data_IF_850241166382
#
_entry.id   IF_850241166382
#
_cell.length_a   1.000
_cell.length_b   1.000
_cell.length_c   1.000
_cell.angle_alpha   90.00
_cell.angle_beta   90.00
_cell.angle_gamma   90.00
#
_symmetry.space_group_name_H-M   'P 1'
#
loop_
_entity.id
_entity.type
_entity.pdbx_description
1 polymer ?
#
# COMPACT_ATOMS: atom_id res chain seq x y z
N UNK A 1 25.68 28.17 -20.93
CA UNK A 1 24.52 26.79 -21.71
C UNK A 1 23.60 26.69 -21.24
N UNK A 2 23.04 26.57 -22.22
CA UNK A 2 21.62 26.45 -21.45
C UNK A 2 21.06 24.86 -21.80
N UNK A 3 20.77 23.75 -20.47
CA UNK A 3 20.91 22.79 -20.06
C UNK A 3 19.53 22.24 -20.60
N UNK A 4 19.28 20.89 -21.23
CA UNK A 4 18.17 20.66 -21.64
C UNK A 4 17.25 20.45 -20.59
N UNK A 5 15.95 20.66 -20.01
CA UNK A 5 14.93 20.98 -19.41
C UNK A 5 14.15 19.77 -19.69
N UNK A 6 13.65 18.66 -18.88
CA UNK A 6 13.00 17.68 -18.46
C UNK A 6 12.13 18.02 -17.83
N UNK A 7 10.64 17.93 -17.76
CA UNK A 7 9.88 17.90 -16.66
C UNK A 7 10.14 16.95 -15.32
N UNK A 8 10.00 17.50 -13.92
CA UNK A 8 10.17 16.54 -13.55
C UNK A 8 8.87 15.23 -13.06
N UNK A 9 8.40 13.56 -13.63
CA UNK A 9 7.76 12.51 -13.15
C UNK A 9 7.19 13.33 -12.19
N UNK A 10 6.29 13.11 -11.94
CA UNK A 10 5.39 13.26 -10.57
C UNK A 10 4.39 12.35 -10.48
N UNK A 11 4.40 12.22 -9.48
CA UNK A 11 3.46 10.61 -8.67
C UNK A 11 1.69 11.25 -8.68
N UNK A 12 0.94 12.52 -9.10
CA UNK A 12 0.01 12.69 -9.46
C UNK A 12 -0.29 12.61 -10.58
N UNK A 13 0.81 12.69 -11.46
CA UNK A 13 0.46 12.83 -13.10
C UNK A 13 0.69 11.08 -13.21
N UNK A 14 1.19 10.07 -12.84
CA UNK A 14 1.09 8.72 -12.60
C UNK A 14 -0.09 8.01 -12.39
N UNK A 15 -0.79 8.44 -11.02
CA UNK A 15 -2.20 8.11 -10.76
C UNK A 15 -2.78 8.23 -11.55
N UNK A 16 -2.84 9.56 -12.32
CA UNK A 16 -3.72 9.50 -13.82
C UNK A 16 -4.18 8.73 -14.80
N UNK A 17 -2.39 7.51 -14.52
CA UNK A 17 -2.82 6.62 -15.72
C UNK A 17 -3.64 5.94 -15.44
N UNK A 18 -4.76 5.14 -16.46
CA UNK A 18 -5.68 4.40 -17.00
C UNK A 18 -5.30 3.14 -16.20
N UNK A 19 -3.96 2.81 -16.58
CA UNK A 19 -3.73 1.23 -15.35
C UNK A 19 -3.81 1.27 -14.13
N UNK A 20 -3.64 2.61 -13.22
CA UNK A 20 -3.12 3.20 -12.01
C UNK A 20 -4.69 3.00 -11.71
N UNK A 21 -5.30 3.98 -12.59
CA UNK A 21 -7.17 3.82 -11.97
C UNK A 21 -7.82 2.61 -11.80
N UNK A 22 -7.43 1.98 -12.89
CA UNK A 22 -8.11 0.24 -12.99
C UNK A 22 -7.60 -0.22 -11.55
N UNK A 23 -6.07 -0.26 -10.97
CA UNK A 23 -5.75 -0.88 -9.92
C UNK A 23 -6.61 -0.52 -8.38
N UNK A 24 -6.72 0.69 -8.55
CA UNK A 24 -7.45 1.49 -7.93
C UNK A 24 -8.74 1.27 -7.29
N UNK A 25 -9.93 0.99 -8.74
CA UNK A 25 -10.89 0.70 -8.51
C UNK A 25 -11.17 -1.31 -8.24
N UNK A 26 -10.02 -1.86 -8.26
CA UNK A 26 -9.65 -3.17 -7.82
C UNK A 26 -9.93 -3.44 -6.54
N UNK A 27 -8.65 -2.31 -6.13
CA UNK A 27 -8.12 -2.57 -4.79
C UNK A 27 -9.61 -2.09 -3.65
N UNK A 28 -10.37 -1.17 -4.19
CA UNK A 28 -11.71 -1.03 -3.33
C UNK A 28 -12.75 -1.87 -3.76
N UNK A 29 -13.18 -2.69 -4.41
CA UNK A 29 -13.59 -3.10 -5.10
C UNK A 29 -13.29 -4.62 -3.50
N UNK A 30 -12.24 -5.12 -3.57
CA UNK A 30 -11.51 -6.34 -2.86
C UNK A 30 -12.19 -6.03 -1.53
N UNK A 31 -11.63 -4.63 -0.95
CA UNK A 31 -11.96 -3.99 -0.02
C UNK A 31 -13.69 -4.40 0.54
N UNK A 32 -14.39 -3.22 -0.41
CA UNK A 32 -16.08 -3.80 0.12
C UNK A 32 -16.76 -4.85 0.36
N UNK A 33 -15.82 -5.98 -0.88
CA UNK A 33 -16.49 -7.22 -0.77
C UNK A 33 -15.70 -8.26 0.52
N UNK A 34 -14.15 -7.43 1.35
CA UNK A 34 -13.94 -7.89 2.61
C UNK A 34 -14.86 -7.66 3.96
N UNK A 35 -15.45 -6.47 3.49
CA UNK A 35 -16.12 -5.69 4.84
C UNK A 35 -17.82 -6.72 4.72
N UNK A 36 -18.15 -6.95 3.49
CA UNK A 36 -19.24 -7.13 2.88
C UNK A 36 -19.32 -8.72 3.67
N UNK A 37 -17.93 -9.62 3.53
CA UNK A 37 -17.86 -10.75 4.46
C UNK A 37 -17.81 -10.90 5.74
N UNK A 38 -17.07 -10.34 6.27
CA UNK A 38 -17.17 -9.74 7.78
C UNK A 38 -18.76 -9.40 8.25
N UNK A 39 -19.12 -8.81 7.81
CA UNK A 39 -21.13 -8.20 7.90
C UNK A 39 -21.45 -9.73 8.36
N UNK A 40 -21.50 -10.42 7.56
CA UNK A 40 -22.36 -11.69 7.20
C UNK A 40 -21.60 -12.55 8.18
N UNK A 41 -20.57 -12.63 8.53
CA UNK A 41 -19.84 -13.54 9.29
C UNK A 41 -20.51 -13.14 10.60
N UNK A 42 -20.62 -12.06 11.05
CA UNK A 42 -21.13 -10.98 12.02
C UNK A 42 -22.74 -11.25 12.66
N UNK A 43 -22.93 -11.40 11.53
CA UNK A 43 -24.93 -11.59 11.60
C UNK A 43 -25.12 -13.02 11.97
N UNK A 44 -23.92 -13.64 11.39
CA UNK A 44 -24.09 -15.18 11.38
C UNK A 44 -23.98 -15.85 12.85
N UNK A 45 -22.65 -15.29 13.63
CA UNK A 45 -22.39 -15.34 14.78
C UNK A 45 -23.58 -14.91 15.73
N UNK A 46 -23.46 -13.60 15.71
CA UNK A 46 -25.04 -13.16 16.34
C UNK A 46 -26.33 -14.22 16.18
N UNK A 47 -26.61 -14.73 15.52
CA UNK A 47 -28.28 -15.61 14.97
C UNK A 47 -27.76 -16.66 15.85
N UNK A 48 -26.79 -17.37 16.10
CA UNK A 48 -25.68 -18.24 16.36
C UNK A 48 -26.06 -18.26 18.04
N UNK A 49 -25.65 -16.90 18.54
CA UNK A 49 -25.92 -16.75 19.61
C UNK A 49 -26.70 -16.39 20.73
N UNK A 50 -27.74 -15.20 19.62
CA UNK A 50 -29.26 -15.51 19.93
C UNK A 50 -29.82 -17.02 20.30
N UNK A 51 -29.98 -17.95 19.50
CA UNK A 51 -30.58 -18.91 19.20
C UNK A 51 -29.88 -19.98 20.68
N UNK A 52 -28.79 -19.91 20.95
CA UNK A 52 -28.40 -20.62 21.83
C UNK A 52 -28.48 -20.19 23.41
N UNK A 53 -28.75 -18.38 23.63
CA UNK A 53 -29.58 -18.26 24.10
C UNK A 53 -31.21 -18.28 24.81
N UNK A 54 -31.70 -18.42 23.49
CA UNK A 54 -33.42 -19.03 23.85
C UNK A 54 -33.75 -20.20 24.15
N UNK A 55 -33.03 -21.41 23.77
CA UNK A 55 -32.64 -22.61 24.00
C UNK A 55 -32.82 -22.53 25.37
N UNK A 56 -31.24 -21.88 26.13
CA UNK A 56 -31.29 -22.21 27.49
C UNK A 56 -32.43 -21.22 28.21
N UNK A 57 -33.00 -20.23 27.79
CA UNK A 57 -34.32 -19.62 28.36
C UNK A 57 -35.10 -20.81 28.55
N UNK A 58 -35.45 -21.58 27.57
CA UNK A 58 -36.40 -22.37 27.21
C UNK A 58 -36.63 -23.22 28.12
N UNK A 59 -35.16 -24.12 28.50
CA UNK A 59 -34.92 -25.04 29.25
C UNK A 59 -34.92 -24.92 30.94
N UNK A 60 -34.38 -23.69 30.81
CA UNK A 60 -34.68 -22.82 32.29
C UNK A 60 -36.23 -22.93 32.84
N UNK A 61 -37.15 -22.10 32.25
CA UNK A 61 -38.52 -22.33 31.99
C UNK A 61 -39.32 -23.62 32.40
N UNK A 62 -38.58 -24.61 31.56
CA UNK A 62 -39.03 -26.20 31.62
C UNK A 62 -38.75 -26.68 33.45
N UNK A 63 -37.10 -26.41 33.62
CA UNK A 63 -37.27 -26.93 34.89
C UNK A 63 -37.88 -25.73 36.02
N UNK A 64 -38.06 -24.42 36.03
CA UNK A 64 -38.95 -23.72 37.01
C UNK A 64 -40.04 -24.23 37.40
N UNK A 65 -41.02 -24.52 35.85
CA UNK A 65 -42.31 -25.22 35.94
C UNK A 65 -42.14 -26.42 37.04
N UNK A 66 -40.91 -27.39 36.28
CA UNK A 66 -41.27 -29.07 37.61
C UNK A 66 -40.92 -28.61 38.99
N UNK A 67 -40.45 -27.84 39.40
CA UNK A 67 -40.04 -26.96 40.52
C UNK A 67 -41.32 -26.76 41.48
N UNK A 68 -42.32 -25.94 40.37
CA UNK A 68 -43.56 -25.11 40.97
C UNK A 68 -44.43 -26.67 41.57
N UNK A 69 -44.48 -27.68 40.12
CA UNK A 69 -45.34 -28.55 40.63
C UNK A 69 -45.18 -29.48 41.33
N UNK A 70 -44.16 -29.81 41.37
CA UNK A 70 -43.21 -30.48 43.29
C UNK A 70 -43.37 -29.50 44.42
N UNK A 71 -43.56 -28.46 44.77
CA UNK A 71 -44.07 -27.38 46.00
C UNK A 71 -46.16 -27.48 46.22
N UNK A 72 -46.61 -28.30 45.05
CA UNK A 72 -48.07 -27.70 45.18
C UNK A 72 -48.42 -29.25 45.12
N UNK A 73 -47.92 -30.23 45.40
CA UNK A 73 -48.24 -31.98 46.02
C UNK A 73 -48.43 -32.24 47.17
N UNK A 74 -48.58 -30.88 48.06
CA UNK A 74 -48.03 -30.82 49.46
C UNK A 74 -49.01 -30.72 50.54
N UNK A 75 -50.46 -30.17 50.09
CA UNK A 75 -51.42 -29.47 50.95
C UNK A 75 -52.93 -30.42 50.98
N UNK A 76 -52.86 -31.90 51.59
CA UNK A 76 -53.57 -32.31 52.24
C UNK A 76 -53.53 -33.31 53.63
N UNK A 77 -53.62 -32.69 54.66
CA UNK A 77 -54.04 -33.42 56.10
C UNK A 77 -53.23 -33.54 57.32
N UNK A 78 -53.82 -32.67 58.39
CA UNK A 78 -53.97 -32.93 59.80
C UNK A 78 -52.24 -32.49 60.67
N UNK A 79 -52.88 -31.93 61.42
CA UNK A 79 -51.91 -31.53 62.88
C UNK A 79 -51.99 -32.99 63.56
N UNK A 80 -50.23 -32.28 63.67
CA UNK A 80 -50.15 -32.16 65.89
C UNK A 80 -48.72 -31.84 65.92
N UNK A 81 -48.19 -31.28 66.95
CA UNK A 81 -46.90 -30.87 67.15
C UNK A 81 -46.04 -31.82 68.09
N UNK A 82 -44.61 -31.39 67.89
CA UNK A 82 -43.65 -31.34 69.08
C UNK A 82 -42.55 -31.03 68.32
N UNK A 83 -41.16 -30.87 69.00
CA UNK A 83 -39.55 -30.72 69.29
C UNK A 83 -39.13 -31.36 68.23
N UNK A 84 -38.05 -30.87 67.86
CA UNK A 84 -36.64 -31.69 67.89
C UNK A 84 -35.82 -32.21 66.48
N UNK A 85 -35.44 -31.42 65.95
CA UNK A 85 -34.46 -31.48 64.67
C UNK A 85 -33.95 -30.51 63.51
N UNK A 86 -32.89 -30.34 63.18
CA UNK A 86 -33.13 -29.40 62.03
C UNK A 86 -32.68 -30.07 60.91
N UNK A 87 -33.32 -31.09 60.75
CA UNK A 87 -33.35 -31.67 59.10
C UNK A 87 -33.42 -30.75 58.62
N UNK A 88 -32.57 -30.21 57.59
CA UNK A 88 -32.55 -29.17 56.50
C UNK A 88 -33.49 -30.27 55.28
N UNK A 89 -34.52 -29.70 55.01
CA UNK A 89 -34.89 -30.60 53.86
C UNK A 89 -34.26 -30.96 52.88
N UNK A 90 -34.22 -32.16 52.01
CA UNK A 90 -32.95 -32.19 51.41
C UNK A 90 -34.02 -31.78 50.12
N UNK A 91 -34.97 -31.47 49.88
CA UNK A 91 -35.61 -30.95 48.48
C UNK A 91 -35.36 -29.30 48.14
N UNK A 92 -35.07 -28.44 49.81
CA UNK A 92 -34.85 -27.65 49.69
C UNK A 92 -33.36 -27.20 48.85
N UNK A 93 -32.13 -28.21 48.97
CA UNK A 93 -30.87 -28.26 49.08
C UNK A 93 -30.38 -28.04 47.71
N UNK A 94 -31.33 -29.87 47.29
CA UNK A 94 -31.22 -29.60 45.56
C UNK A 94 -31.81 -28.75 44.91
N UNK A 95 -32.72 -28.02 45.11
CA UNK A 95 -33.06 -26.89 44.25
C UNK A 95 -32.21 -25.61 44.56
N UNK A 96 -31.43 -25.36 45.62
CA UNK A 96 -30.25 -24.30 45.50
C UNK A 96 -29.20 -24.91 44.97
N UNK A 97 -28.69 -25.90 44.71
CA UNK A 97 -27.67 -26.42 43.61
C UNK A 97 -28.18 -26.46 42.74
N UNK A 98 -29.02 -27.13 41.92
CA UNK A 98 -29.95 -26.86 40.42
C UNK A 98 -29.95 -25.41 40.29
N UNK A 99 -30.17 -24.29 41.06
CA UNK A 99 -30.36 -22.80 40.58
C UNK A 99 -28.80 -22.20 40.94
N UNK A 100 -28.14 -22.63 41.29
CA UNK A 100 -26.71 -22.53 41.30
C UNK A 100 -25.79 -22.76 39.80
N UNK A 101 -26.28 -24.25 39.50
CA UNK A 101 -25.52 -25.28 38.31
C UNK A 101 -25.93 -23.94 37.04
N UNK A 102 -27.26 -23.78 37.14
CA UNK A 102 -28.08 -22.60 35.95
C UNK A 102 -27.45 -21.46 35.93
N UNK A 103 -27.10 -20.84 37.36
CA UNK A 103 -26.22 -19.71 36.85
C UNK A 103 -24.84 -19.49 36.69
N UNK A 104 -24.25 -20.85 36.62
CA UNK A 104 -22.73 -21.22 36.31
C UNK A 104 -22.65 -21.41 34.74
N UNK A 105 -24.07 -22.15 34.12
CA UNK A 105 -23.93 -22.31 32.81
C UNK A 105 -24.19 -21.02 32.07
N UNK A 106 -24.90 -20.33 32.42
CA UNK A 106 -25.39 -18.90 31.90
C UNK A 106 -23.75 -18.06 31.98
N UNK A 107 -23.17 -18.31 33.06
CA UNK A 107 -22.11 -16.76 32.87
C UNK A 107 -20.94 -17.90 32.19
N UNK A 108 -21.21 -19.49 32.00
CA UNK A 108 -20.05 -19.93 30.76
C UNK A 108 -20.42 -19.64 29.19
N UNK A 109 -21.71 -19.67 29.26
CA UNK A 109 -22.14 -19.02 27.62
C UNK A 109 -21.51 -17.63 27.34
N UNK A 110 -22.18 -17.03 28.29
CA UNK A 110 -21.78 -15.18 28.16
C UNK A 110 -20.21 -15.03 27.78
N UNK A 111 -19.67 -15.76 28.79
CA UNK A 111 -18.27 -16.06 29.11
C UNK A 111 -17.49 -16.61 26.92
N UNK A 112 -18.28 -17.40 27.07
CA UNK A 112 -17.52 -18.41 25.60
C UNK A 112 -18.26 -17.43 24.77
N UNK A 113 -19.47 -16.78 24.38
CA UNK A 113 -19.78 -15.70 23.35
C UNK A 113 -19.03 -14.54 23.38
N UNK A 114 -18.51 -14.07 24.76
CA UNK A 114 -18.13 -13.17 24.34
C UNK A 114 -16.46 -12.93 23.92
N UNK A 115 -15.88 -14.44 24.23
CA UNK A 115 -14.59 -14.77 23.72
C UNK A 115 -14.28 -15.56 22.07
N UNK A 116 -15.69 -15.45 21.56
CA UNK A 116 -16.28 -15.81 20.26
C UNK A 116 -16.40 -14.80 19.38
N UNK A 117 -17.05 -13.74 19.76
CA UNK A 117 -17.37 -12.00 19.71
C UNK A 117 -15.86 -11.74 19.04
N UNK A 118 -15.22 -11.50 20.46
CA UNK A 118 -13.85 -10.57 20.61
C UNK A 118 -12.67 -11.50 19.81
N UNK A 119 -12.70 -12.70 19.40
CA UNK A 119 -11.54 -13.59 18.07
C UNK A 119 -12.04 -13.26 16.91
N UNK A 120 -13.17 -12.80 16.85
CA UNK A 120 -13.71 -13.00 15.75
C UNK A 120 -13.46 -11.21 15.01
N UNK A 121 -13.63 -10.34 15.73
CA UNK A 121 -13.37 -9.17 15.58
C UNK A 121 -11.96 -9.01 15.54
N UNK A 122 -11.11 -9.26 16.45
CA UNK A 122 -9.87 -9.42 16.06
C UNK A 122 -8.95 -10.01 14.91
N UNK A 123 -9.85 -11.18 14.44
CA UNK A 123 -9.57 -12.10 12.69
C UNK A 123 -9.79 -10.91 12.19
N UNK A 124 -10.78 -10.58 12.03
CA UNK A 124 -11.89 -9.43 10.51
C UNK A 124 -10.79 -8.19 10.79
N UNK A 125 -10.15 -7.89 11.76
CA UNK A 125 -9.13 -6.50 11.80
C UNK A 125 -8.02 -6.84 11.24
N UNK A 126 -7.26 -8.11 11.41
CA UNK A 126 -6.24 -8.69 11.16
C UNK A 126 -6.12 -8.88 9.73
N UNK A 127 -7.32 -9.09 8.75
CA UNK A 127 -7.65 -9.40 7.63
C UNK A 127 -7.69 -8.07 6.83
N UNK A 128 -8.44 -7.07 7.72
CA UNK A 128 -8.30 -5.66 7.16
C UNK A 128 -7.08 -5.14 6.90
N UNK A 129 -6.05 -5.43 7.81
CA UNK A 129 -4.85 -4.79 8.07
C UNK A 129 -4.01 -5.30 7.35
N UNK A 130 -4.06 -6.36 7.06
CA UNK A 130 -3.00 -7.53 5.70
C UNK A 130 -3.83 -7.23 4.44
N UNK A 131 -4.94 -6.92 4.22
CA UNK A 131 -5.03 -6.60 3.25
C UNK A 131 -4.75 -5.23 3.02
N UNK A 132 -4.60 -4.11 3.18
CA UNK A 132 -4.58 -2.96 3.20
C UNK A 132 -3.17 -3.20 3.16
N UNK A 133 -2.28 -3.64 3.72
CA UNK A 133 -0.72 -3.48 3.64
C UNK A 133 -0.43 -3.90 1.97
N UNK A 134 -0.75 -5.12 1.31
CA UNK A 134 -1.02 -5.96 0.31
C UNK A 134 -1.55 -4.57 -0.68
N UNK A 135 -2.29 -3.98 -0.65
CA UNK A 135 -2.84 -2.85 -1.49
C UNK A 135 -1.66 -1.70 -1.25
N UNK A 136 -1.43 -1.19 -0.32
CA UNK A 136 0.01 0.00 -0.39
C UNK A 136 1.00 -0.71 -1.04
N UNK A 137 1.44 -2.00 -1.20
CA UNK A 137 2.48 -2.72 -2.20
C UNK A 137 1.67 -2.47 -3.35
N UNK A 138 0.73 -3.17 -3.77
CA UNK A 138 0.17 -3.34 -5.29
C UNK A 138 0.50 -1.87 -5.78
N UNK A 139 0.19 -0.84 -4.69
CA UNK A 139 -0.10 0.39 -5.43
C UNK A 139 1.33 1.04 -6.04
N UNK A 140 2.37 1.20 -4.80
CA UNK A 140 3.68 1.10 -4.80
C UNK A 140 4.20 0.59 -6.16
N UNK A 141 4.28 -0.78 -6.35
CA UNK A 141 4.72 -1.49 -7.49
C UNK A 141 4.48 -1.21 -8.89
N UNK A 142 2.92 -1.07 -9.01
CA UNK A 142 2.21 -0.39 -10.17
C UNK A 142 3.34 1.06 -10.82
N UNK A 143 3.22 1.96 -9.27
CA UNK A 143 3.88 3.24 -9.62
C UNK A 143 5.34 3.42 -9.78
N UNK A 144 5.87 2.59 -9.21
CA UNK A 144 7.61 2.49 -9.09
C UNK A 144 7.72 1.74 -10.96
N UNK A 145 6.67 0.88 -11.58
CA UNK A 145 6.99 0.48 -13.19
C UNK A 145 6.33 1.92 -13.97
N UNK A 146 5.69 2.29 -13.68
CA UNK A 146 5.05 3.46 -14.21
C UNK A 146 6.27 4.95 -14.16
N UNK A 147 6.71 5.21 -12.95
CA UNK A 147 7.98 6.07 -13.05
C UNK A 147 8.92 5.63 -13.92
N UNK A 148 10.11 4.49 -13.92
CA UNK A 148 10.86 3.83 -14.51
C UNK A 148 10.71 3.87 -15.77
N UNK A 149 8.98 3.26 -16.58
CA UNK A 149 9.00 3.39 -18.11
C UNK A 149 8.88 5.21 -18.22
N UNK A 150 8.20 6.09 -17.41
CA UNK A 150 8.27 7.23 -18.58
C UNK A 150 9.89 7.99 -17.45
N UNK A 151 10.47 7.20 -16.84
CA UNK A 151 12.28 7.95 -17.20
C UNK A 151 12.92 7.49 -18.06
N UNK A 152 12.45 5.77 -18.64
CA UNK A 152 13.36 5.57 -19.64
C UNK A 152 13.24 6.32 -21.14
N UNK A 153 11.66 6.73 -21.15
CA UNK A 153 11.08 7.61 -22.05
C UNK A 153 12.36 9.11 -22.24
N UNK A 154 11.86 9.71 -20.97
CA UNK A 154 12.92 11.01 -20.93
C UNK A 154 14.55 10.67 -21.14
N UNK A 155 14.99 9.80 -20.90
CA UNK A 155 16.50 9.17 -21.05
C UNK A 155 16.58 9.13 -22.78
N UNK A 156 15.72 8.53 -23.08
CA UNK A 156 15.61 7.98 -25.09
C UNK A 156 15.30 9.47 -25.47
N UNK A 157 14.47 10.45 -25.39
CA UNK A 157 14.50 11.36 -26.00
C UNK A 157 15.68 12.19 -25.36
N UNK A 158 16.34 12.03 -24.48
CA UNK A 158 17.56 12.98 -24.35
C UNK A 158 18.81 12.79 -25.48
N UNK A 159 19.12 10.97 -25.62
CA UNK A 159 19.59 10.31 -26.13
C UNK A 159 19.70 10.74 -27.70
N UNK A 160 18.24 10.83 -28.32
CA UNK A 160 18.29 11.33 -29.92
C UNK A 160 18.70 12.61 -29.84
N UNK A 161 18.06 13.62 -28.97
CA UNK A 161 18.55 14.56 -29.28
C UNK A 161 20.08 15.11 -29.45
N UNK A 162 20.88 14.38 -28.50
CA UNK A 162 22.25 14.91 -28.15
C UNK A 162 23.02 14.28 -29.40
N UNK A 163 22.51 13.01 -29.88
CA UNK A 163 22.91 12.16 -31.33
C UNK A 163 22.78 13.46 -32.63
N UNK A 164 21.74 14.10 -32.45
CA UNK A 164 21.30 14.78 -33.10
C UNK A 164 22.35 16.33 -33.28
N UNK A 165 22.41 16.71 -32.22
CA UNK A 165 23.67 17.97 -31.74
C UNK A 165 25.16 17.62 -32.30
N UNK A 166 25.57 16.13 -32.20
CA UNK A 166 26.17 15.59 -32.41
C UNK A 166 27.16 15.25 -33.88
N UNK A 167 25.77 15.02 -34.79
CA UNK A 167 25.52 14.98 -36.36
C UNK A 167 25.91 16.46 -36.79
N UNK A 168 24.74 17.45 -36.09
CA UNK A 168 24.49 18.69 -36.61
C UNK A 168 26.26 19.31 -36.61
N UNK A 169 26.59 19.03 -35.46
CA UNK A 169 28.32 19.44 -35.07
C UNK A 169 29.45 18.88 -36.43
N UNK A 170 29.32 17.62 -36.56
CA UNK A 170 29.55 17.25 -37.36
C UNK A 170 29.85 17.57 -38.83
N UNK A 171 28.68 17.89 -39.19
CA UNK A 171 28.33 18.36 -40.62
C UNK A 171 28.96 19.99 -40.47
N UNK A 172 28.44 20.88 -39.33
CA UNK A 172 28.91 22.39 -39.34
C UNK A 172 30.95 22.29 -39.16
N UNK A 173 31.38 21.30 -39.22
CA UNK A 173 32.85 20.73 -38.94
C UNK A 173 33.09 20.98 -40.53
N UNK A 174 32.58 19.79 -41.36
CA UNK A 174 32.85 19.67 -42.86
C UNK A 174 32.47 20.98 -43.62
N UNK A 175 31.45 21.50 -43.19
CA UNK A 175 31.33 22.83 -44.05
C UNK A 175 32.18 24.32 -43.69
N UNK A 176 32.61 24.21 -42.61
CA UNK A 176 33.55 25.13 -42.43
C UNK A 176 34.64 24.77 -42.53
N UNK A 177 35.28 23.82 -43.03
CA UNK A 177 36.53 23.30 -43.58
C UNK A 177 36.34 23.51 -45.51
N UNK A 178 35.31 23.27 -46.00
CA UNK A 178 35.48 23.29 -47.13
C UNK A 178 35.08 24.75 -47.57
N UNK A 179 34.98 25.47 -46.75
CA UNK A 179 34.83 27.23 -47.25
C UNK A 179 35.97 27.43 -46.96
N UNK A 180 36.45 27.43 -45.31
CA UNK A 180 38.59 27.82 -45.55
C UNK A 180 38.91 27.15 -46.34
N UNK A 181 38.63 26.02 -46.99
CA UNK A 181 39.46 26.17 -48.49
C UNK A 181 38.97 26.38 -49.43
N UNK A 182 37.73 26.60 -49.63
CA UNK A 182 37.39 27.20 -50.79
C UNK A 182 37.99 29.21 -50.52
N UNK A 183 37.92 29.64 -49.64
CA UNK A 183 38.59 30.99 -49.34
C UNK A 183 39.61 31.31 -49.67
N UNK A 184 40.43 30.22 -49.25
CA UNK A 184 42.22 30.01 -49.21
C UNK A 184 42.50 30.58 -51.11
N UNK A 185 41.26 29.87 -51.76
CA UNK A 185 41.93 28.95 -52.82
C UNK A 185 41.28 30.62 -53.82
N UNK A 186 40.00 31.06 -53.61
CA UNK A 186 39.65 32.67 -54.35
C UNK A 186 40.34 33.53 -53.71
N UNK A 187 41.20 33.70 -52.88
CA UNK A 187 42.19 34.98 -52.21
C UNK A 187 43.22 35.08 -53.72
N UNK A 188 42.97 35.99 -54.07
CA UNK A 188 43.42 36.62 -55.19
C UNK A 188 45.14 37.66 -54.90
N UNK A 189 45.07 37.71 -53.26
CA UNK A 189 46.59 38.35 -52.79
C UNK A 189 47.69 37.45 -52.37
N UNK A 190 47.29 36.16 -52.66
CA UNK A 190 48.69 34.70 -52.57
C UNK A 190 48.46 34.46 -54.34
N UNK A 191 49.80 35.13 -54.34
CA UNK A 191 49.90 34.97 -55.87
C UNK A 191 50.46 33.70 -56.06
N UNK A 192 51.70 32.61 -55.17
CA UNK A 192 52.46 31.78 -55.43
C UNK A 192 51.40 30.55 -55.03
N UNK A 193 51.51 29.55 -56.12
CA UNK A 193 50.96 28.25 -55.28
C UNK A 193 51.43 27.39 -54.49
N UNK A 194 52.36 28.06 -53.87
CA UNK A 194 53.21 27.24 -52.80
C UNK A 194 53.08 27.81 -51.00
N UNK A 195 52.49 28.83 -51.92
CA UNK A 195 52.05 29.70 -50.35
C UNK A 195 50.46 29.36 -49.98
N UNK A 196 49.58 29.31 -51.37
CA UNK A 196 48.61 29.07 -51.12
C UNK A 196 48.41 27.55 -50.79
N UNK A 197 48.92 26.55 -50.57
CA UNK A 197 49.23 25.37 -49.94
C UNK A 197 50.09 25.33 -48.52
N UNK A 198 50.90 26.36 -48.30
CA UNK A 198 51.28 26.74 -47.02
C UNK A 198 50.00 26.51 -45.95
N UNK A 199 49.59 28.00 -46.74
CA UNK A 199 48.50 28.71 -45.71
C UNK A 199 47.04 27.43 -45.78
N UNK A 200 46.66 26.65 -46.97
CA UNK A 200 45.90 25.13 -46.31
C UNK A 200 46.08 24.11 -45.45
N UNK A 201 47.40 24.09 -45.32
CA UNK A 201 48.11 23.80 -44.10
C UNK A 201 47.88 23.69 -42.90
N UNK A 202 48.26 25.16 -42.55
CA UNK A 202 48.29 25.38 -41.71
C UNK A 202 46.91 26.01 -41.18
N UNK A 203 45.91 26.39 -41.96
CA UNK A 203 44.13 26.18 -41.57
C UNK A 203 44.12 25.13 -41.39
N UNK A 204 44.51 23.94 -41.86
CA UNK A 204 43.87 22.64 -41.61
C UNK A 204 44.07 22.01 -40.48
N UNK A 205 45.54 22.62 -40.11
CA UNK A 205 45.87 21.93 -38.21
C UNK A 205 45.26 23.01 -37.52
N UNK A 206 45.19 24.07 -38.24
CA UNK A 206 43.69 24.78 -36.65
C UNK A 206 42.79 24.62 -36.68
N UNK A 207 42.22 23.99 -37.86
CA UNK A 207 40.83 23.71 -37.70
C UNK A 207 40.99 21.95 -37.09
N UNK A 208 41.72 21.32 -37.49
CA UNK A 208 41.97 20.18 -36.25
C UNK A 208 41.99 20.26 -35.24
N UNK A 209 42.96 20.83 -34.34
CA UNK A 209 42.64 21.70 -33.01
C UNK A 209 41.37 22.01 -32.40
N UNK A 210 40.52 23.18 -33.49
CA UNK A 210 39.20 23.24 -32.61
C UNK A 210 38.04 22.63 -32.97
N UNK A 211 38.53 21.70 -34.31
CA UNK A 211 37.28 20.43 -34.14
C UNK A 211 37.34 19.34 -32.69
N UNK A 212 38.63 19.16 -32.64
CA UNK A 212 38.62 18.33 -31.31
C UNK A 212 38.13 18.63 -29.86
N UNK A 213 38.27 20.30 -29.85
CA UNK A 213 38.09 20.98 -28.82
C UNK A 213 36.49 20.86 -28.72
N UNK A 214 35.72 21.71 -30.02
CA UNK A 214 34.81 21.56 -29.75
C UNK A 214 33.79 20.01 -29.19
N UNK A 215 34.03 19.02 -30.40
CA UNK A 215 33.78 17.80 -29.59
C UNK A 215 33.42 17.30 -28.03
N UNK A 216 34.98 17.32 -27.81
CA UNK A 216 35.20 17.38 -26.30
C UNK A 216 34.14 18.37 -25.32
N UNK A 217 33.96 19.46 -26.08
CA UNK A 217 33.11 20.40 -25.14
C UNK A 217 31.69 19.85 -25.40
N UNK A 218 31.29 19.28 -26.71
CA UNK A 218 29.92 18.55 -26.88
C UNK A 218 29.67 17.52 -25.95
N UNK A 219 30.84 16.45 -25.77
CA UNK A 219 30.83 15.47 -24.79
C UNK A 219 30.32 15.34 -23.24
N UNK A 220 31.60 16.53 -23.53
CA UNK A 220 31.54 17.25 -21.44
C UNK A 220 30.13 17.40 -21.26
N UNK A 221 29.80 18.34 -22.32
CA UNK A 221 28.12 18.65 -22.37
C UNK A 221 26.87 17.55 -21.87
N UNK A 222 27.11 16.44 -22.95
CA UNK A 222 26.11 15.56 -23.21
C UNK A 222 26.71 14.55 -21.79
N UNK A 223 27.56 14.59 -21.12
CA UNK A 223 27.34 13.52 -19.66
C UNK A 223 27.09 14.18 -18.66
N UNK A 224 26.68 15.62 -18.52
CA UNK A 224 26.55 16.48 -17.84
C UNK A 224 25.08 16.45 -17.78
N UNK A 225 24.74 16.39 -19.02
CA UNK A 225 23.10 16.01 -19.10
C UNK A 225 22.51 14.64 -18.90
N UNK A 226 23.34 13.56 -18.99
CA UNK A 226 22.86 12.47 -18.56
C UNK A 226 22.75 12.46 -17.29
N UNK A 227 24.02 12.57 -16.66
CA UNK A 227 23.91 12.47 -14.80
C UNK A 227 23.22 13.61 -14.29
N UNK A 228 23.02 14.47 -14.64
CA UNK A 228 21.87 15.46 -13.93
C UNK A 228 20.68 14.71 -14.35
N UNK A 229 19.89 13.85 -15.56
CA UNK A 229 18.63 14.10 -15.46
C UNK A 229 18.64 12.21 -14.83
N UNK A 230 20.21 11.21 -14.29
CA UNK A 230 20.02 10.32 -13.85
C UNK A 230 19.73 10.68 -12.67
N UNK A 231 20.50 11.31 -12.07
CA UNK A 231 20.24 12.07 -10.11
C UNK A 231 19.16 12.34 -10.10
N UNK A 232 18.05 13.39 -11.27
CA UNK A 232 16.94 13.35 -10.31
C UNK A 232 16.16 12.20 -10.88
N UNK A 233 16.39 11.21 -11.79
CA UNK A 233 15.61 9.47 -12.07
C UNK A 233 15.71 9.10 -10.50
N UNK A 234 16.62 9.03 -9.96
CA UNK A 234 17.06 8.50 -8.81
C UNK A 234 16.33 8.87 -7.14
N UNK A 235 16.18 10.33 -7.71
CA UNK A 235 15.99 11.14 -6.39
C UNK A 235 14.25 11.04 -6.72
N UNK A 236 13.80 10.60 -7.71
CA UNK A 236 12.34 10.78 -7.62
C UNK A 236 11.81 8.95 -6.96
N UNK A 237 12.74 7.83 -7.36
CA UNK A 237 12.35 6.54 -6.92
C UNK A 237 12.83 6.33 -5.58
N UNK A 238 13.85 7.33 -5.07
CA UNK A 238 14.00 7.40 -3.30
C UNK A 238 12.55 8.10 -2.86
N UNK A 239 12.20 8.89 -3.48
CA UNK A 239 11.30 9.71 -3.01
C UNK A 239 9.88 8.72 -2.82
N UNK A 240 9.30 7.93 -3.57
CA UNK A 240 8.68 6.88 -3.61
C UNK A 240 8.76 5.59 -2.87
N UNK A 241 9.89 5.10 -2.58
CA UNK A 241 10.29 4.60 -1.81
C UNK A 241 10.13 5.02 -0.41
N UNK A 242 10.51 6.25 -0.29
CA UNK A 242 10.15 6.39 1.31
C UNK A 242 8.88 6.94 1.37
N UNK A 243 7.95 7.29 0.50
CA UNK A 243 6.29 7.40 0.75
C UNK A 243 5.90 5.85 0.99
N UNK A 244 6.24 4.76 0.31
CA UNK A 244 5.78 3.80 0.44
C UNK A 244 6.10 3.08 2.24
N UNK A 245 7.55 3.45 2.30
CA UNK A 245 7.50 2.76 3.98
C UNK A 245 6.88 3.97 4.93
N UNK A 246 6.53 5.21 4.75
CA UNK A 246 5.93 6.10 5.40
C UNK A 246 4.46 5.37 5.38
N UNK A 247 3.65 5.04 4.44
CA UNK A 247 2.34 4.65 4.34
C UNK A 247 2.46 3.23 4.73
N UNK A 248 3.61 2.35 4.84
CA UNK A 248 3.10 0.37 5.75
C UNK A 248 3.32 0.95 7.11
N UNK A 249 4.79 2.07 7.66
CA UNK A 249 4.97 2.08 8.91
C UNK A 249 3.36 3.07 9.72
N UNK A 250 2.80 3.85 8.91
CA UNK A 250 1.89 4.39 9.50
C UNK A 250 1.08 3.14 9.64
N UNK A 251 0.40 2.29 8.62
CA UNK A 251 -0.83 1.67 8.94
C UNK A 251 -0.65 0.21 9.95
N UNK A 252 0.97 0.48 9.80
CA UNK A 252 1.40 -0.74 11.04
C UNK A 252 1.50 -0.27 12.68
N UNK A 253 1.27 1.30 12.55
CA UNK A 253 1.17 1.63 13.82
C UNK A 253 -0.62 2.01 14.17
N UNK A 254 -1.59 2.03 13.17
CA UNK A 254 -2.95 2.07 13.75
C UNK A 254 -3.18 0.43 13.90
N UNK A 255 -2.47 -0.12 13.00
CA UNK A 255 -3.18 -1.83 13.65
C UNK A 255 -2.39 -1.85 14.87
N UNK A 256 -1.54 -1.30 15.63
CA UNK A 256 -1.15 -1.80 16.74
C UNK A 256 -1.66 -0.78 17.92
N UNK A 257 -2.58 0.63 17.39
CA UNK A 257 -3.19 1.12 18.36
C UNK A 257 -4.64 0.79 18.53
N UNK A 258 -5.16 0.15 17.38
CA UNK A 258 -6.26 -0.28 17.40
C UNK A 258 -6.07 -2.20 18.41
N UNK A 259 -4.93 -2.58 17.90
CA UNK A 259 -4.98 -3.82 18.94
C UNK A 259 -5.02 -3.34 20.42
N UNK A 260 -4.33 -2.39 21.02
CA UNK A 260 -3.68 -1.97 22.50
C UNK A 260 -5.27 -1.53 22.69
N UNK A 261 -6.16 -0.57 21.84
CA UNK A 261 -7.43 -0.58 21.89
C UNK A 261 -8.65 -1.42 22.44
N UNK A 262 -8.47 -2.29 21.67
CA UNK A 262 -9.31 -3.82 21.67
C UNK A 262 -9.29 -4.27 23.33
N UNK A 263 -10.50 -4.40 23.51
CA UNK A 263 -11.46 -4.67 24.70
C UNK A 263 -12.03 -5.89 24.38
N UNK A 264 -12.49 -6.91 25.27
CA UNK A 264 -13.45 -7.76 25.25
C UNK A 264 -14.61 -7.52 24.70
N UNK A 265 -15.27 -7.69 23.47
CA UNK A 265 -16.56 -7.45 23.14
C UNK A 265 -17.82 -8.49 23.09
N UNK A 266 -18.97 -8.19 23.49
CA UNK A 266 -20.27 -8.89 23.54
C UNK A 266 -21.00 -8.21 22.28
N UNK A 267 -21.63 -9.20 22.00
CA UNK A 267 -22.64 -8.50 20.63
C UNK A 267 -23.92 -9.14 21.73
N UNK A 268 -24.90 -8.33 21.93
CA UNK A 268 -26.49 -8.28 22.35
C UNK A 268 -27.63 -8.50 21.03
#
# INVERSE_FOLDING_TARGET
MFLYFFDPITIQVLRKEKVFQKLSKKLKKDMEEMLKRHQKQRDAIQKQQQTNVDKLLVDSQKLSKKKNNLGSSGSSGSRHSSLGGRASDPSSSNISDMCNDHKITIRSLVSNQTDEWSNNLRRQEKELFELRRQQISDEYDLLKKLLLDAQKNQMDSLKTKLEVETRDLKQAQTRKSMEDTRQIENDRTIASRAEKERRVKETKERNLKLFVEERKRLAMKAEIHQEQLNKRHTEQVDILDREKAKALEQEEMNHRESILASKPESIV
#
